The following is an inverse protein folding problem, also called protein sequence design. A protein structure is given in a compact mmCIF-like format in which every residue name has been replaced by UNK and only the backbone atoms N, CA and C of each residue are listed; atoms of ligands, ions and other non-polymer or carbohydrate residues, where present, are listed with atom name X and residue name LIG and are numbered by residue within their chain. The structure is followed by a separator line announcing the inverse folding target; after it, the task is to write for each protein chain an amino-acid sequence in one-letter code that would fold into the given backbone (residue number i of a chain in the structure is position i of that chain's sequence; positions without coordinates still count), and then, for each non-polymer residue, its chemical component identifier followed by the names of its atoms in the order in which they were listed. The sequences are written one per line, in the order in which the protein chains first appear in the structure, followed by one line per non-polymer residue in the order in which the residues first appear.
data_IF_788976685050
#
_entry.id   IF_788976685050
#
_cell.length_a   1.000
_cell.length_b   1.000
_cell.length_c   1.000
_cell.angle_alpha   90.00
_cell.angle_beta   90.00
_cell.angle_gamma   90.00
#
_symmetry.space_group_name_H-M   'P 1'
#
loop_
_entity.id
_entity.type
_entity.pdbx_description
1 polymer ?
#
# COMPACT_ATOMS: atom_id res chain seq x y z
N UNK A 1 -9.90 -13.45 5.51
CA UNK A 1 -11.14 -13.78 6.17
C UNK A 1 -12.43 -14.29 5.27
N UNK A 2 -13.39 -15.08 5.59
CA UNK A 2 -14.32 -16.29 4.81
C UNK A 2 -15.51 -14.96 5.13
N UNK A 3 -15.51 -14.63 6.50
CA UNK A 3 -17.42 -14.24 6.99
C UNK A 3 -16.44 -13.08 7.99
N UNK A 4 -16.39 -11.37 7.95
CA UNK A 4 -15.82 -10.79 8.56
C UNK A 4 -16.69 -10.38 9.92
N UNK A 5 -18.04 -11.17 9.95
CA UNK A 5 -18.48 -11.54 11.64
C UNK A 5 -18.28 -12.73 12.20
N UNK A 6 -17.32 -13.47 11.44
CA UNK A 6 -16.99 -14.36 12.39
C UNK A 6 -15.62 -14.70 12.82
N UNK A 7 -14.55 -14.70 13.91
CA UNK A 7 -13.34 -14.58 14.02
C UNK A 7 -13.09 -15.94 13.65
N UNK A 8 -13.74 -17.02 14.38
CA UNK A 8 -13.66 -18.71 13.79
C UNK A 8 -12.81 -18.63 12.23
N UNK A 9 -13.22 -17.95 11.13
CA UNK A 9 -12.91 -17.96 9.95
C UNK A 9 -11.04 -17.27 9.27
N UNK A 10 -11.17 -16.88 10.63
CA UNK A 10 -9.79 -16.47 10.21
C UNK A 10 -8.29 -17.19 9.96
N UNK A 11 -7.85 -16.80 8.77
CA UNK A 11 -6.72 -18.01 7.80
C UNK A 11 -5.56 -17.45 7.80
N UNK A 12 -5.22 -16.56 8.41
CA UNK A 12 -3.56 -15.59 8.35
C UNK A 12 -2.68 -16.62 7.82
N UNK A 13 -2.50 -17.40 7.97
CA UNK A 13 -1.02 -18.33 7.48
C UNK A 13 -1.82 -18.79 6.20
N UNK A 14 -2.98 -19.11 5.61
CA UNK A 14 -3.51 -19.17 4.30
C UNK A 14 -3.30 -17.80 3.40
N UNK A 15 -2.85 -16.29 4.01
CA UNK A 15 -2.47 -15.41 3.31
C UNK A 15 -1.36 -14.84 3.34
N UNK A 16 -1.23 -14.36 1.75
CA UNK A 16 0.14 -13.40 1.59
C UNK A 16 -0.15 -12.28 1.30
N UNK A 17 -0.10 -11.67 2.64
CA UNK A 17 -0.24 -10.58 3.05
C UNK A 17 0.64 -8.93 1.87
N UNK A 18 0.19 -7.92 1.56
CA UNK A 18 0.93 -6.95 0.64
C UNK A 18 1.62 -6.10 1.23
N UNK A 19 1.24 -6.12 2.58
CA UNK A 19 2.05 -5.01 3.64
C UNK A 19 3.44 -5.54 4.14
N UNK A 20 3.06 -6.91 4.37
CA UNK A 20 4.46 -7.65 4.49
C UNK A 20 5.37 -7.95 3.38
N UNK A 21 5.13 -8.47 2.66
CA UNK A 21 5.86 -8.63 1.17
C UNK A 21 6.36 -6.87 0.85
N UNK A 22 5.54 -6.21 0.74
CA UNK A 22 6.00 -4.29 0.99
C UNK A 22 7.25 -3.78 1.55
N UNK A 23 6.77 -4.56 3.33
CA UNK A 23 8.24 -4.15 4.22
C UNK A 23 9.68 -4.71 3.87
N UNK A 24 8.84 -6.30 3.86
CA UNK A 24 9.94 -7.24 3.68
C UNK A 24 11.41 -6.49 2.13
N UNK A 25 10.22 -6.08 0.86
CA UNK A 25 11.12 -5.26 0.23
C UNK A 25 11.77 -4.41 0.67
N UNK A 26 10.96 -3.41 1.04
CA UNK A 26 12.25 -2.36 2.00
C UNK A 26 13.09 -2.92 2.94
N UNK A 27 12.99 -3.67 3.43
CA UNK A 27 14.33 -4.50 4.21
C UNK A 27 15.28 -4.72 3.17
N UNK A 28 15.03 -5.65 2.49
CA UNK A 28 15.94 -5.96 1.25
C UNK A 28 16.84 -4.86 0.83
N UNK A 29 15.92 -3.57 0.22
CA UNK A 29 16.78 -2.69 -0.35
C UNK A 29 17.49 -1.65 0.87
N UNK A 30 17.48 -2.02 1.51
CA UNK A 30 18.10 -1.27 3.19
C UNK A 30 19.10 -2.24 3.36
N UNK A 31 19.02 -3.64 3.42
CA UNK A 31 20.34 -4.90 3.30
C UNK A 31 21.33 -3.94 2.09
N UNK A 32 21.21 -3.82 1.01
CA UNK A 32 21.53 -3.84 -0.05
C UNK A 32 22.62 -2.37 -0.35
N UNK A 33 21.43 -1.16 0.84
CA UNK A 33 22.22 -0.18 0.81
C UNK A 33 23.21 -0.05 1.73
N UNK A 34 22.95 -0.63 3.13
CA UNK A 34 23.88 -1.14 4.13
C UNK A 34 25.31 -1.67 3.57
N UNK A 35 24.90 -3.08 3.21
CA UNK A 35 26.06 -3.45 2.53
C UNK A 35 27.24 -2.79 1.80
N UNK A 36 26.25 -1.64 0.74
CA UNK A 36 27.31 -1.16 0.37
C UNK A 36 28.03 -0.02 0.52
N UNK A 37 27.09 0.20 2.10
CA UNK A 37 27.97 1.41 2.74
C UNK A 37 28.99 0.79 3.60
N UNK A 38 28.87 -0.72 3.59
CA UNK A 38 29.99 -1.01 4.33
C UNK A 38 31.35 -1.62 3.79
N UNK A 39 31.22 -1.50 2.05
CA UNK A 39 31.98 -1.99 1.43
C UNK A 39 31.82 -3.29 0.66
N UNK A 40 30.62 -4.12 1.39
CA UNK A 40 30.30 -5.18 0.79
C UNK A 40 29.65 -5.30 -0.26
N UNK A 41 30.45 -5.40 -1.74
CA UNK A 41 29.48 -5.43 -2.79
C UNK A 41 29.03 -6.26 -3.18
N UNK A 42 29.13 -7.53 -2.74
CA UNK A 42 28.74 -9.21 -2.71
C UNK A 42 27.27 -9.26 -2.26
N UNK A 43 27.17 -8.60 -0.82
CA UNK A 43 26.08 -8.33 -0.15
C UNK A 43 25.05 -7.63 -0.76
N UNK A 44 25.42 -6.34 -1.32
CA UNK A 44 24.96 -5.32 -2.29
C UNK A 44 23.54 -6.11 -2.79
N UNK A 45 24.45 -6.58 -4.09
CA UNK A 45 24.05 -7.34 -5.24
C UNK A 45 23.23 -8.24 -4.74
N UNK A 46 23.71 -8.98 -3.71
CA UNK A 46 22.57 -10.44 -3.51
C UNK A 46 21.02 -9.50 -2.97
N UNK A 47 21.40 -8.53 -2.42
CA UNK A 47 19.99 -8.13 -1.53
C UNK A 47 19.22 -7.36 -2.59
N UNK A 48 20.21 -6.49 -4.04
CA UNK A 48 19.39 -5.99 -4.74
C UNK A 48 18.35 -7.03 -5.12
N UNK A 49 18.97 -8.19 -5.69
CA UNK A 49 18.23 -8.97 -6.73
C UNK A 49 17.50 -9.93 -5.87
N UNK A 50 17.22 -9.99 -4.54
CA UNK A 50 16.03 -10.46 -3.69
C UNK A 50 15.09 -9.29 -3.45
N UNK A 51 15.11 -7.93 -3.65
CA UNK A 51 14.24 -7.11 -3.64
C UNK A 51 13.78 -6.94 -5.02
N UNK A 52 14.58 -7.14 -6.11
CA UNK A 52 14.07 -7.14 -7.66
C UNK A 52 13.03 -8.08 -7.15
N UNK A 53 13.32 -9.75 -7.18
CA UNK A 53 12.37 -10.66 -7.09
C UNK A 53 11.07 -10.56 -6.63
N UNK A 54 11.14 -9.70 -5.30
CA UNK A 54 10.29 -9.70 -4.33
C UNK A 54 9.13 -8.49 -5.33
N UNK A 55 9.62 -7.77 -5.67
CA UNK A 55 8.86 -6.24 -6.53
C UNK A 55 8.07 -7.05 -7.55
N UNK A 56 8.85 -8.13 -8.31
CA UNK A 56 8.20 -8.64 -9.09
C UNK A 56 7.11 -9.29 -8.94
N UNK A 57 7.49 -10.32 -7.49
CA UNK A 57 6.25 -10.79 -6.93
C UNK A 57 4.96 -10.15 -6.67
N UNK A 58 5.19 -9.21 -5.87
CA UNK A 58 4.20 -8.38 -5.50
C UNK A 58 3.49 -8.05 -6.43
N UNK A 59 4.05 -7.07 -7.71
CA UNK A 59 3.79 -6.97 -9.08
C UNK A 59 2.73 -7.73 -9.47
N UNK A 60 3.18 -9.19 -9.62
CA UNK A 60 2.27 -10.40 -10.25
C UNK A 60 1.22 -11.22 -9.59
N UNK A 61 1.43 -11.44 -8.18
CA UNK A 61 0.84 -12.05 -7.12
C UNK A 61 -0.49 -11.12 -6.22
N UNK A 62 0.24 -10.06 -6.06
CA UNK A 62 -0.73 -9.09 -4.91
C UNK A 62 -1.40 -8.25 -5.71
N UNK A 63 -1.12 -7.83 -6.99
CA UNK A 63 -2.43 -7.12 -7.44
C UNK A 63 -3.44 -7.66 -8.25
N UNK A 64 -4.69 -6.69 -7.97
CA UNK A 64 -5.80 -7.14 -8.69
C UNK A 64 -6.13 -5.84 -9.94
N UNK A 65 -5.91 -7.31 -11.29
CA UNK A 65 -6.17 -5.93 -12.29
C UNK A 65 -7.78 -5.85 -12.70
N UNK A 66 -8.38 -6.62 -11.95
CA UNK A 66 -10.05 -6.47 -11.59
C UNK A 66 -10.31 -4.89 -11.21
N UNK A 67 -10.15 -5.02 -10.01
CA UNK A 67 -10.32 -3.86 -9.12
C UNK A 67 -9.51 -2.74 -9.09
N UNK A 68 -8.23 -3.10 -9.50
CA UNK A 68 -7.38 -2.02 -9.84
C UNK A 68 -6.46 -1.52 -8.36
N UNK A 69 -6.41 -2.38 -7.62
CA UNK A 69 -6.02 -1.62 -6.00
C UNK A 69 -4.67 -3.14 -5.90
N UNK A 70 -3.79 -3.31 -5.02
CA UNK A 70 -3.08 -4.03 -4.55
C UNK A 70 -3.90 -5.03 -3.14
N UNK A 71 -3.93 -6.27 -2.74
CA UNK A 71 -4.68 -6.87 -2.20
C UNK A 71 -4.05 -8.02 -2.09
N UNK A 72 -4.54 -9.00 -0.82
CA UNK A 72 -3.56 -10.21 -0.25
C UNK A 72 -4.24 -11.14 -1.33
N UNK A 73 -2.64 -12.24 -1.30
CA UNK A 73 -3.32 -13.44 -2.29
C UNK A 73 -3.40 -15.12 -1.11
N UNK A 74 -4.44 -15.43 -1.48
CA UNK A 74 -5.27 -16.27 -1.13
C UNK A 74 -4.30 -17.70 -1.32
N UNK A 75 -3.46 -18.39 -0.80
CA UNK A 75 -3.21 -19.76 -0.74
C UNK A 75 -4.20 -21.16 -1.21
N UNK A 76 -5.62 -20.46 -0.93
CA UNK A 76 -6.12 -21.84 -1.06
C UNK A 76 -6.86 -21.47 -2.08
N UNK A 77 -7.52 -19.97 -2.68
CA UNK A 77 -8.24 -19.96 -4.07
C UNK A 77 -7.18 -19.73 -4.90
N UNK A 78 -5.50 -19.62 -4.60
CA UNK A 78 -4.87 -19.46 -5.65
C UNK A 78 -5.06 -18.15 -6.72
N UNK A 79 -5.63 -16.96 -5.51
CA UNK A 79 -6.38 -15.93 -6.57
C UNK A 79 -5.76 -14.46 -5.24
N UNK A 80 -5.75 -13.71 -6.15
CA UNK A 80 -5.86 -12.16 -5.27
C UNK A 80 -6.97 -11.57 -5.02
N UNK A 81 -7.38 -11.22 -3.30
CA UNK A 81 -8.36 -11.07 -3.00
C UNK A 81 -9.17 -9.46 -3.39
N UNK A 82 -10.36 -9.39 -3.41
CA UNK A 82 -10.55 -8.45 -3.99
C UNK A 82 -11.04 -7.06 -2.89
N UNK A 83 -10.64 -7.70 -1.83
CA UNK A 83 -10.84 -6.93 -0.66
C UNK A 83 -10.09 -5.38 -0.89
N UNK A 84 -10.61 -4.06 -0.69
CA UNK A 84 -9.51 -2.76 -0.69
C UNK A 84 -9.25 -3.15 1.14
N UNK A 85 -7.89 -2.68 1.61
CA UNK A 85 -7.46 -2.12 2.64
C UNK A 85 -6.31 -1.20 2.75
N UNK A 86 -6.35 -0.71 3.78
CA UNK A 86 -5.51 0.51 4.12
C UNK A 86 -3.94 -0.55 3.68
N UNK A 87 -3.41 -1.37 3.90
CA UNK A 87 -2.34 -2.41 3.35
C UNK A 87 -2.41 -2.04 1.29
N UNK A 88 -3.40 -2.31 1.03
CA UNK A 88 -3.11 -1.17 -0.48
C UNK A 88 -1.89 0.00 -0.70
N UNK A 89 -1.79 0.43 0.37
CA UNK A 89 -0.71 1.63 -0.17
C UNK A 89 0.53 1.16 0.18
N UNK A 90 0.59 -0.11 1.02
CA UNK A 90 2.38 -0.13 1.38
C UNK A 90 3.20 -0.29 -0.23
N UNK A 91 2.76 -1.05 -1.09
CA UNK A 91 3.64 -0.85 -1.93
C UNK A 91 3.53 1.01 -2.27
N UNK A 92 2.79 1.56 -2.38
CA UNK A 92 3.47 2.83 -2.52
C UNK A 92 4.29 3.48 -2.03
N UNK A 93 4.16 3.31 -0.71
CA UNK A 93 4.86 3.95 0.59
C UNK A 93 6.64 3.58 0.65
N UNK A 94 6.87 2.08 0.20
CA UNK A 94 7.84 1.33 -0.41
C UNK A 94 8.60 1.73 -1.61
N UNK A 95 8.22 2.42 -2.28
CA UNK A 95 8.44 2.71 -3.80
C UNK A 95 8.65 1.03 -4.60
N UNK A 96 7.50 0.36 -4.15
CA UNK A 96 7.52 -1.15 -5.20
C UNK A 96 6.64 -1.08 -6.06
N UNK A 97 5.51 -0.13 -6.22
CA UNK A 97 4.54 -0.16 -7.14
C UNK A 97 5.23 0.38 -8.42
N UNK A 98 4.70 0.93 -9.44
CA UNK A 98 4.69 1.12 -10.45
C UNK A 98 4.12 2.34 -10.45
N UNK A 99 4.52 3.09 -11.44
CA UNK A 99 3.37 4.56 -11.59
C UNK A 99 2.08 4.53 -11.62
N UNK A 100 1.78 4.01 -12.72
CA UNK A 100 0.20 3.58 -12.99
C UNK A 100 -0.87 3.35 -12.04
N UNK A 101 -0.03 2.19 -11.34
CA UNK A 101 -0.70 1.19 -10.19
C UNK A 101 -0.56 1.94 -9.00
N UNK A 102 0.46 2.89 -8.68
CA UNK A 102 0.62 3.97 -7.27
C UNK A 102 -0.97 5.09 -7.93
N UNK A 103 -0.93 5.28 -8.79
CA UNK A 103 -2.00 6.32 -9.50
C UNK A 103 -3.87 5.76 -9.04
N UNK A 104 -3.33 4.39 -9.73
CA UNK A 104 -5.39 3.76 -9.67
C UNK A 104 -4.91 3.48 -7.92
N UNK A 105 -3.91 3.25 -7.16
CA UNK A 105 -4.07 2.38 -5.69
C UNK A 105 -4.01 3.81 -4.64
N UNK A 106 -3.70 5.04 -5.61
CA UNK A 106 -4.32 6.67 -4.81
C UNK A 106 -5.96 6.92 -4.56
N UNK A 107 -6.01 6.89 -6.22
CA UNK A 107 -7.51 7.23 -6.52
C UNK A 107 -8.45 6.40 -5.51
N UNK A 108 -8.33 5.02 -5.76
CA UNK A 108 -8.96 3.97 -4.92
C UNK A 108 -9.05 4.86 -3.37
N UNK A 109 -7.92 4.43 -2.77
CA UNK A 109 -8.07 4.91 -1.24
C UNK A 109 -8.69 5.96 -0.95
N UNK A 110 -8.44 7.86 -1.94
CA UNK A 110 -9.12 8.26 -1.42
C UNK A 110 -10.74 8.39 -1.64
N UNK A 111 -11.05 7.55 -2.85
CA UNK A 111 -12.30 7.86 -3.12
C UNK A 111 -13.09 6.50 -1.90
N UNK A 112 -12.22 5.60 -1.54
CA UNK A 112 -13.07 4.44 -0.78
C UNK A 112 -12.25 4.46 0.84
N UNK A 113 -11.44 5.24 1.01
CA UNK A 113 -11.16 5.09 2.41
C UNK A 113 -10.91 6.22 3.11
N UNK A 114 -10.63 7.26 2.54
CA UNK A 114 -10.54 8.57 3.07
C UNK A 114 -12.00 9.27 3.43
N UNK A 115 -12.26 9.53 4.86
CA UNK A 115 -13.38 9.82 5.44
C UNK A 115 -13.15 11.38 6.34
N UNK A 116 -13.96 12.19 6.49
CA UNK A 116 -13.69 13.09 7.59
C UNK A 116 -13.05 13.11 8.51
N UNK A 117 -12.08 13.11 9.34
CA UNK A 117 -10.95 12.84 10.59
C UNK A 117 -10.14 11.57 9.64
N UNK A 118 -9.19 11.36 8.67
CA UNK A 118 -8.17 10.62 8.10
C UNK A 118 -8.69 9.27 7.20
N UNK A 119 -7.49 8.21 7.08
CA UNK A 119 -7.69 7.00 6.29
C UNK A 119 -8.19 5.95 7.15
N UNK A 120 -9.33 5.30 7.01
CA UNK A 120 -10.16 3.98 7.55
C UNK A 120 -9.25 3.08 7.46
N UNK A 121 -9.05 1.97 8.27
CA UNK A 121 -8.05 0.82 7.90
C UNK A 121 -8.72 -0.13 6.66
N UNK A 122 -10.42 0.00 6.50
CA UNK A 122 -10.84 -0.75 5.49
C UNK A 122 -11.98 -0.11 5.05
N UNK A 123 -12.64 -0.64 4.39
CA UNK A 123 -13.96 -0.62 4.17
C UNK A 123 -15.48 -1.39 4.45
N UNK A 124 -14.94 -2.64 5.29
CA UNK A 124 -15.99 -3.04 6.08
C UNK A 124 -16.13 -2.45 7.46
N UNK A 125 -17.20 -2.91 7.65
CA UNK A 125 -17.15 -2.04 9.20
C UNK A 125 -17.89 -3.43 9.49
N UNK A 126 -16.88 -4.47 10.58
CA UNK A 126 -16.98 -5.41 11.05
C UNK A 126 -17.01 -5.39 12.55
N UNK A 127 -16.76 -4.67 13.32
CA UNK A 127 -16.83 -4.24 14.71
C UNK A 127 -15.44 -4.72 15.24
N UNK A 128 -14.39 -4.92 14.45
CA UNK A 128 -12.99 -5.05 14.90
C UNK A 128 -12.11 -3.92 14.92
N UNK A 129 -10.93 -3.93 15.41
CA UNK A 129 -10.34 -3.01 15.68
C UNK A 129 -9.40 -2.10 14.51
N UNK A 130 -9.53 -3.65 13.45
CA UNK A 130 -8.75 -2.74 11.88
C UNK A 130 -9.46 -2.69 11.11
N UNK A 131 -10.90 -2.72 11.19
CA UNK A 131 -11.78 -2.38 10.23
C UNK A 131 -12.25 -0.96 10.55
N UNK A 132 -13.60 -0.36 9.21
CA UNK A 132 -13.90 0.64 9.24
C UNK A 132 -14.74 0.87 10.99
N UNK A 133 -15.27 1.89 11.40
CA UNK A 133 -14.27 3.35 11.32
C UNK A 133 -13.09 3.49 11.92
N UNK A 134 -12.15 2.47 12.25
CA UNK A 134 -11.23 2.48 12.77
C UNK A 134 -10.06 3.23 11.87
N UNK A 135 -9.43 3.89 12.19
CA UNK A 135 -8.30 4.71 11.40
C UNK A 135 -7.10 4.42 12.53
N UNK A 136 -5.81 4.02 11.90
CA UNK A 136 -4.17 4.30 12.36
C UNK A 136 -3.47 4.87 12.55
N UNK A 137 -2.38 5.80 12.85
CA UNK A 137 -1.62 6.41 12.77
C UNK A 137 -0.49 6.04 11.51
N UNK A 138 0.27 4.56 11.69
CA UNK A 138 0.67 4.11 10.80
C UNK A 138 0.12 3.89 9.61
N UNK A 139 -0.73 3.56 9.32
CA UNK A 139 -1.68 3.65 8.10
C UNK A 139 -1.52 5.28 7.59
N UNK A 140 -2.16 6.10 8.26
CA UNK A 140 -2.01 7.90 8.03
C UNK A 140 -0.43 8.35 7.73
N UNK A 141 0.37 7.90 8.61
CA UNK A 141 1.59 8.17 8.42
C UNK A 141 2.14 8.13 6.66
N UNK A 142 1.97 6.73 6.33
CA UNK A 142 1.96 6.19 5.31
C UNK A 142 1.43 6.93 4.08
N UNK A 143 0.15 7.75 4.23
CA UNK A 143 -0.57 8.09 3.02
C UNK A 143 0.08 9.35 2.82
N UNK A 144 0.21 10.38 3.74
CA UNK A 144 0.67 11.93 3.65
C UNK A 144 2.23 12.08 3.07
N UNK A 145 3.31 11.08 3.32
CA UNK A 145 4.26 10.92 2.41
C UNK A 145 4.69 10.29 1.09
N UNK A 146 3.24 9.25 1.10
CA UNK A 146 3.71 8.74 -0.53
C UNK A 146 2.79 9.58 -1.40
N UNK A 147 1.62 10.17 -0.81
CA UNK A 147 0.85 11.06 -1.66
C UNK A 147 1.58 12.35 -2.06
N UNK A 148 2.31 13.07 -0.85
CA UNK A 148 2.80 14.24 -1.43
C UNK A 148 4.32 13.95 -2.52
N UNK A 149 4.98 12.61 -2.45
CA UNK A 149 5.37 12.26 -3.35
C UNK A 149 5.25 12.20 -4.94
N UNK A 150 4.37 11.45 -4.93
CA UNK A 150 3.71 11.32 -6.15
C UNK A 150 2.67 12.91 -7.00
N UNK A 151 2.26 13.73 -5.59
CA UNK A 151 1.95 15.33 -6.19
C UNK A 151 2.60 15.92 -6.75
N UNK A 152 3.94 16.10 -5.83
CA UNK A 152 4.96 16.72 -6.77
C UNK A 152 6.05 16.46 -8.19
N UNK A 153 5.15 14.65 -8.44
CA UNK A 153 5.82 14.59 -9.97
C UNK A 153 4.82 14.60 -11.11
N UNK A 154 3.29 15.57 -10.41
CA UNK A 154 2.76 15.45 -11.52
C UNK A 154 2.84 17.36 -12.03
N UNK A 155 3.39 18.31 -11.07
CA UNK A 155 3.56 19.29 -10.76
C UNK A 155 4.50 19.69 -11.98
N UNK A 156 5.53 19.20 -12.45
CA UNK A 156 6.22 19.30 -13.62
C UNK A 156 6.50 19.36 -14.99
N UNK A 157 4.95 18.71 -15.33
CA UNK A 157 4.31 19.20 -17.23
C UNK A 157 3.19 19.33 -17.15
N UNK A 158 2.89 20.60 -17.13
CA UNK A 158 1.68 21.73 -17.68
C UNK A 158 0.39 20.57 -17.79
N UNK A 159 -0.04 22.04 -16.82
CA UNK A 159 -1.80 21.39 -17.39
C UNK A 159 -2.31 22.43 -16.04
N UNK A 160 -2.93 23.48 -16.19
CA UNK A 160 -3.29 24.57 -15.09
C UNK A 160 -5.20 24.21 -14.86
N UNK A 161 -5.46 23.58 -13.76
CA UNK A 161 -6.75 23.17 -13.65
C UNK A 161 -6.34 23.67 -11.71
N UNK A 162 -7.13 24.33 -11.68
CA UNK A 162 -7.31 25.43 -10.22
C UNK A 162 -7.70 24.86 -8.83
N UNK A 163 -7.24 25.26 -7.89
CA UNK A 163 -7.38 25.48 -6.39
C UNK A 163 -8.89 25.98 -6.06
N UNK A 164 -10.37 25.95 -5.74
CA UNK A 164 -11.25 27.07 -5.14
C UNK A 164 -10.55 27.41 -4.11
N UNK A 165 -10.70 28.53 -3.51
CA UNK A 165 -9.96 29.03 -2.37
C UNK A 165 -10.66 28.65 -0.99
N UNK A 166 -10.26 27.86 -0.25
CA UNK A 166 -10.85 27.33 1.19
C UNK A 166 -10.61 28.62 2.27
N UNK A 167 -10.80 29.69 2.21
CA UNK A 167 -10.93 30.52 3.37
C UNK A 167 -12.36 30.99 3.77
N UNK A 168 -13.09 30.33 3.90
CA UNK A 168 -14.21 30.67 4.85
C UNK A 168 -14.90 29.64 5.81
N UNK A 169 -14.13 29.42 7.20
CA UNK A 169 -14.74 28.94 8.18
C UNK A 169 -14.05 28.85 9.21
N UNK A 170 -13.34 30.15 9.77
CA UNK A 170 -13.24 30.45 11.84
C UNK A 170 -14.11 31.60 12.14
N UNK A 171 -14.82 31.65 12.00
CA UNK A 171 -15.75 32.55 13.28
C UNK A 171 -16.66 31.57 14.04
#
# INVERSE_FOLDING_TARGET
MDNPQQLATIRTTSIVPVDLNALMFHLEKTLARASKASGDSAGATQYDALANARQQAIEKYLWNDKEGWYADFDLKSHKVRNQLTAAALFPLYVNAASRERATKVAAAAESRLLKPGGLTTTTVNSGQQWDAPNGWAPAAVGGGRGAAKLWSAEDRHGGHLALPDQRAAYL
#
